data_IF_975322595390
#
_entry.id   IF_975322595390
#
_cell.length_a   1.000
_cell.length_b   1.000
_cell.length_c   1.000
_cell.angle_alpha   90.00
_cell.angle_beta   90.00
_cell.angle_gamma   90.00
#
_symmetry.space_group_name_H-M   'P 1'
#
loop_
_entity.id
_entity.type
_entity.pdbx_description
1 polymer ?
#
# COMPACT_ATOMS: atom_id res chain seq x y z
N UNK A 1 -30.65 42.90 24.52
CA UNK A 1 -31.08 42.23 23.50
C UNK A 1 -29.84 42.46 22.23
N UNK A 2 -28.86 41.70 21.91
CA UNK A 2 -27.84 42.08 21.13
C UNK A 2 -28.56 41.50 19.74
N UNK A 3 -28.93 42.36 18.61
CA UNK A 3 -29.39 41.65 17.54
C UNK A 3 -27.61 41.69 16.53
N UNK A 4 -27.99 40.22 15.86
CA UNK A 4 -26.67 39.78 15.37
C UNK A 4 -26.65 40.66 13.76
N UNK A 5 -25.78 41.41 13.29
CA UNK A 5 -26.07 42.05 12.07
C UNK A 5 -26.37 41.06 11.54
N UNK A 6 -27.30 41.52 10.29
CA UNK A 6 -27.57 40.97 8.97
C UNK A 6 -26.38 40.41 8.01
N UNK A 7 -26.74 39.02 7.94
CA UNK A 7 -25.71 39.06 7.33
C UNK A 7 -25.77 38.64 5.71
N UNK A 8 -24.72 39.38 4.69
CA UNK A 8 -24.96 39.89 3.50
C UNK A 8 -25.69 38.33 2.87
N UNK A 9 -26.62 38.20 2.03
CA UNK A 9 -27.25 37.09 1.74
C UNK A 9 -25.88 36.20 0.45
N UNK A 10 -25.63 35.13 1.20
CA UNK A 10 -24.81 34.16 0.68
C UNK A 10 -25.55 33.11 -0.24
N UNK A 11 -25.65 33.27 -1.84
CA UNK A 11 -25.68 32.04 -2.10
C UNK A 11 -25.31 30.77 -2.05
N UNK A 12 -24.24 30.29 -1.45
CA UNK A 12 -23.44 29.53 -0.82
C UNK A 12 -22.48 29.08 -2.06
N UNK A 13 -22.22 29.64 -3.17
CA UNK A 13 -21.38 29.69 -4.43
C UNK A 13 -20.10 29.35 -3.64
N UNK A 14 -19.54 30.21 -2.72
CA UNK A 14 -17.98 30.03 -1.72
C UNK A 14 -18.25 28.84 -1.08
N UNK A 15 -18.99 28.18 -0.49
CA UNK A 15 -18.93 27.24 -0.31
C UNK A 15 -19.03 25.79 -0.80
N UNK A 16 -18.75 25.68 -1.91
CA UNK A 16 -19.22 24.67 -3.28
C UNK A 16 -17.44 24.07 -3.27
N UNK A 17 -16.74 24.98 -3.67
CA UNK A 17 -14.91 24.29 -3.49
C UNK A 17 -14.69 23.63 -1.75
N UNK A 18 -15.29 23.90 -1.17
CA UNK A 18 -15.23 23.01 0.57
C UNK A 18 -16.46 22.32 0.63
N UNK A 19 -17.01 21.67 0.06
CA UNK A 19 -18.33 20.96 -0.74
C UNK A 19 -17.36 19.80 -1.27
N UNK A 20 -16.42 20.22 -2.09
CA UNK A 20 -16.06 19.48 -3.09
C UNK A 20 -14.45 18.74 -2.75
N UNK A 21 -14.30 19.85 -1.79
CA UNK A 21 -12.60 18.98 -0.94
C UNK A 21 -13.26 17.66 0.32
N UNK A 22 -14.61 18.56 1.01
CA UNK A 22 -15.23 17.43 1.70
C UNK A 22 -15.79 16.01 1.42
N UNK A 23 -16.25 16.36 0.11
CA UNK A 23 -16.28 15.08 -0.40
C UNK A 23 -15.49 14.22 -1.05
N UNK A 24 -14.02 14.64 -1.65
CA UNK A 24 -12.91 14.18 -1.79
C UNK A 24 -12.46 13.58 -0.68
N UNK A 25 -12.05 13.94 0.43
CA UNK A 25 -12.19 13.28 1.93
C UNK A 25 -13.04 12.35 2.22
N UNK A 26 -14.10 12.18 1.92
CA UNK A 26 -14.99 11.60 2.07
C UNK A 26 -14.95 10.46 1.49
N UNK A 27 -14.65 10.28 -0.04
CA UNK A 27 -14.48 9.42 -0.81
C UNK A 27 -13.24 8.16 -0.13
N UNK A 28 -12.09 8.95 0.41
CA UNK A 28 -10.85 8.18 1.18
C UNK A 28 -11.80 7.45 2.28
N UNK A 29 -11.49 5.47 1.80
CA UNK A 29 -12.20 4.08 2.52
C UNK A 29 -11.07 4.50 3.87
N UNK A 30 -11.96 4.32 4.70
CA UNK A 30 -11.32 4.39 6.67
C UNK A 30 -10.36 3.21 6.72
N UNK A 31 -10.40 2.48 5.88
CA UNK A 31 -9.19 1.07 6.01
C UNK A 31 -7.79 1.98 5.24
N UNK A 32 -7.60 2.64 4.45
CA UNK A 32 -6.81 3.13 3.75
C UNK A 32 -6.69 4.77 5.12
N UNK A 33 -7.47 5.10 5.98
CA UNK A 33 -6.88 5.82 6.62
C UNK A 33 -5.90 5.49 8.09
N UNK A 34 -6.47 3.82 8.53
CA UNK A 34 -6.00 3.30 9.55
C UNK A 34 -4.59 2.57 9.56
N UNK A 35 -4.92 1.98 8.01
CA UNK A 35 -3.36 1.23 7.83
C UNK A 35 -3.48 1.41 6.11
N UNK A 36 -3.03 2.30 5.95
CA UNK A 36 -2.16 3.14 4.93
C UNK A 36 -1.08 2.15 3.96
N UNK A 37 -1.29 2.42 3.19
CA UNK A 37 -0.28 1.14 2.21
C UNK A 37 0.79 2.46 2.25
N UNK A 38 2.35 1.66 3.09
CA UNK A 38 3.52 2.50 2.58
C UNK A 38 3.71 2.72 1.10
N UNK A 39 3.66 4.02 0.63
CA UNK A 39 3.71 4.10 -0.34
C UNK A 39 5.33 3.70 -1.34
N UNK A 40 6.26 3.39 -0.39
CA UNK A 40 7.33 3.02 -0.53
C UNK A 40 7.48 1.12 -0.60
N UNK A 41 6.27 0.67 -0.08
CA UNK A 41 6.26 -1.14 -0.16
C UNK A 41 5.45 -1.23 -1.84
N UNK A 42 5.15 -0.43 -2.60
CA UNK A 42 3.95 -1.29 -3.87
C UNK A 42 5.33 -1.56 -4.69
N UNK A 43 6.70 -0.64 -4.94
CA UNK A 43 7.48 -0.65 -6.23
C UNK A 43 8.71 -1.81 -5.35
N UNK A 44 8.63 -1.86 -3.83
CA UNK A 44 9.58 -2.93 -3.71
C UNK A 44 9.44 -4.15 -2.96
N UNK A 45 8.26 -5.16 -4.28
CA UNK A 45 8.29 -6.36 -4.23
C UNK A 45 9.20 -7.26 -5.00
N UNK A 46 10.14 -8.06 -4.75
CA UNK A 46 11.10 -8.40 -5.82
C UNK A 46 10.94 -9.28 -6.72
N UNK A 47 11.27 -9.20 -7.89
CA UNK A 47 11.08 -10.47 -8.98
C UNK A 47 11.15 -11.37 -8.03
N UNK A 48 10.26 -12.54 -8.40
CA UNK A 48 11.23 -13.83 -7.39
C UNK A 48 11.63 -14.67 -8.42
N UNK A 49 13.19 -15.12 -8.00
CA UNK A 49 14.05 -15.78 -8.78
C UNK A 49 13.47 -17.17 -8.64
N UNK A 50 13.70 -17.98 -9.82
CA UNK A 50 13.52 -19.47 -9.80
C UNK A 50 14.83 -19.92 -8.68
N UNK A 51 13.89 -20.66 -7.55
CA UNK A 51 14.63 -21.50 -6.89
C UNK A 51 15.23 -23.27 -7.47
N UNK A 52 16.48 -23.58 -6.62
CA UNK A 52 16.56 -24.86 -6.82
C UNK A 52 15.94 -25.80 -6.24
N UNK A 53 14.96 -26.71 -6.78
CA UNK A 53 14.50 -27.68 -5.89
C UNK A 53 15.39 -28.42 -4.92
N UNK A 54 15.24 -27.77 -3.90
CA UNK A 54 15.61 -28.48 -2.38
C UNK A 54 15.23 -30.25 -2.63
N UNK A 55 16.49 -30.99 -2.75
CA UNK A 55 16.74 -32.32 -2.94
C UNK A 55 17.58 -32.86 -4.41
N UNK A 56 17.96 -32.08 -5.24
CA UNK A 56 18.49 -32.04 -6.74
C UNK A 56 20.17 -32.86 -6.06
N UNK A 57 20.40 -32.74 -4.70
CA UNK A 57 21.95 -33.10 -4.48
C UNK A 57 21.87 -34.74 -5.06
N UNK A 58 23.08 -35.06 -5.61
CA UNK A 58 23.07 -36.67 -6.32
C UNK A 58 23.76 -37.35 -5.53
N UNK A 59 23.31 -37.55 -4.05
CA UNK A 59 24.01 -38.56 -3.04
C UNK A 59 24.82 -39.35 -3.44
N UNK A 60 24.10 -40.43 -4.37
CA UNK A 60 24.87 -41.36 -5.28
C UNK A 60 26.26 -41.44 -5.92
N UNK A 61 26.82 -39.73 -5.58
CA UNK A 61 28.60 -39.81 -6.30
C UNK A 61 29.10 -39.50 -5.27
N UNK A 62 29.05 -40.08 -4.28
CA UNK A 62 29.83 -39.85 -3.01
C UNK A 62 30.58 -41.58 -2.42
N UNK A 63 29.86 -42.69 -3.36
CA UNK A 63 30.19 -44.20 -3.14
C UNK A 63 31.47 -45.04 -4.01
N UNK A 64 32.36 -44.33 -4.88
CA UNK A 64 33.47 -44.73 -5.07
C UNK A 64 34.52 -44.55 -4.25
N UNK A 65 34.36 -44.90 -3.46
CA UNK A 65 35.71 -44.91 -2.07
C UNK A 65 36.91 -45.41 -3.14
N UNK A 66 37.90 -44.76 -2.84
CA UNK A 66 39.59 -45.04 -3.45
C UNK A 66 40.31 -46.50 -3.63
N UNK A 67 39.73 -46.91 -4.80
CA UNK A 67 39.94 -48.45 -5.36
C UNK A 67 41.59 -48.62 -4.45
N UNK A 68 41.73 -48.93 -3.81
CA UNK A 68 43.64 -49.23 -2.78
C UNK A 68 43.95 -50.07 -3.99
N UNK A 69 45.14 -50.35 -4.92
CA UNK A 69 46.03 -50.61 -5.72
C UNK A 69 47.10 -50.41 -5.75
#
# INVERSE_FOLDING_TARGET
>A
MTSTPDAPEHDGSDLAELRAEIDELKAIPHEEIVNPLPHFVEQREPTPEPTDSIGSEDWNARDEGPADS
#
